data_IF_856001499593
#
_entry.id   IF_856001499593
#
_cell.length_a   1.000
_cell.length_b   1.000
_cell.length_c   1.000
_cell.angle_alpha   90.00
_cell.angle_beta   90.00
_cell.angle_gamma   90.00
#
_symmetry.space_group_name_H-M   'P 1'
#
loop_
_entity.id
_entity.type
_entity.pdbx_description
1 polymer ?
#
# COMPACT_ATOMS: atom_id res chain seq x y z
N UNK A 1 9.89 -17.15 5.85
CA UNK A 1 10.49 -15.82 4.77
C UNK A 1 9.42 -14.39 4.63
N UNK A 2 9.48 -13.68 5.68
CA UNK A 2 8.61 -12.33 5.79
C UNK A 2 8.01 -12.15 4.57
N UNK A 3 8.66 -11.73 3.65
CA UNK A 3 8.13 -10.75 1.92
C UNK A 3 7.80 -11.90 1.33
N UNK A 4 8.03 -12.90 1.33
CA UNK A 4 7.86 -14.30 0.32
C UNK A 4 5.90 -14.13 0.99
N UNK A 5 6.14 -14.30 2.08
CA UNK A 5 4.89 -15.06 3.25
C UNK A 5 3.83 -13.60 2.78
N UNK A 6 4.31 -12.22 2.87
CA UNK A 6 3.46 -11.02 2.32
C UNK A 6 3.06 -11.48 1.27
N UNK A 7 4.10 -11.60 0.08
CA UNK A 7 3.95 -11.62 -1.59
C UNK A 7 3.32 -13.00 -1.42
N UNK A 8 2.98 -14.48 -0.70
CA UNK A 8 2.13 -15.04 -0.84
C UNK A 8 0.44 -14.65 -0.55
N UNK A 9 0.51 -14.03 0.46
CA UNK A 9 -0.67 -13.54 0.66
C UNK A 9 -1.56 -12.54 0.42
N UNK A 10 -0.40 -11.70 -0.70
CA UNK A 10 -0.99 -10.34 -1.63
C UNK A 10 -1.92 -11.33 -2.80
N UNK A 11 -1.08 -12.74 -3.18
CA UNK A 11 -1.39 -13.07 -4.56
C UNK A 11 -2.25 -14.23 -3.87
N UNK A 12 -3.00 -13.90 -2.60
CA UNK A 12 -4.07 -14.88 -2.29
C UNK A 12 -4.23 -16.26 -2.07
N UNK A 13 -3.01 -16.35 -1.62
CA UNK A 13 -2.73 -17.75 -0.97
C UNK A 13 -2.99 -19.06 -1.84
N UNK A 14 -2.25 -18.84 -3.33
CA UNK A 14 -2.78 -19.81 -4.39
C UNK A 14 -3.86 -19.55 -4.62
N UNK A 15 -4.98 -18.77 -4.45
CA UNK A 15 -6.55 -18.56 -4.39
C UNK A 15 -6.35 -17.50 -5.54
N UNK A 16 -7.01 -17.09 -6.49
CA UNK A 16 -6.71 -15.87 -7.62
C UNK A 16 -7.78 -15.03 -7.38
N UNK A 17 -8.98 -15.43 -6.77
CA UNK A 17 -10.16 -14.52 -6.84
C UNK A 17 -10.11 -13.90 -5.27
N UNK A 18 -8.84 -14.43 -4.39
CA UNK A 18 -8.53 -13.82 -2.94
C UNK A 18 -7.10 -13.02 -3.15
N UNK A 19 -6.45 -12.42 -4.49
CA UNK A 19 -5.36 -11.99 -4.79
C UNK A 19 -6.18 -10.41 -4.86
N UNK A 20 -4.77 -9.43 -3.76
CA UNK A 20 -5.37 -8.02 -3.68
C UNK A 20 -5.93 -7.01 -5.00
N UNK A 21 -5.33 -7.38 -6.13
CA UNK A 21 -5.68 -6.85 -7.08
C UNK A 21 -6.55 -7.37 -8.07
N UNK A 22 -7.14 -8.35 -7.25
CA UNK A 22 -8.91 -9.15 -8.01
C UNK A 22 -9.77 -8.55 -6.92
N UNK A 23 -9.19 -8.58 -5.76
CA UNK A 23 -10.41 -7.53 -4.36
C UNK A 23 -10.46 -6.49 -4.76
N UNK A 24 -8.89 -5.44 -5.19
CA UNK A 24 -9.61 -4.25 -5.67
C UNK A 24 -10.47 -3.90 -7.15
N UNK A 25 -10.23 -5.13 -7.85
CA UNK A 25 -11.01 -5.13 -9.36
C UNK A 25 -12.36 -4.87 -8.81
N UNK A 26 -12.51 -5.65 -8.17
CA UNK A 26 -14.04 -6.30 -7.39
C UNK A 26 -14.78 -4.42 -6.63
N UNK A 27 -14.00 -4.16 -6.07
CA UNK A 27 -14.20 -2.54 -5.27
C UNK A 27 -14.16 -1.82 -6.47
N UNK A 28 -13.59 -1.61 -7.40
CA UNK A 28 -13.83 -0.63 -8.41
C UNK A 28 -14.94 -0.90 -9.18
N UNK A 29 -15.50 -2.16 -9.63
CA UNK A 29 -16.66 -2.56 -10.13
C UNK A 29 -17.97 -2.25 -9.26
N UNK A 30 -17.61 -2.22 -7.79
CA UNK A 30 -18.57 -1.93 -7.36
C UNK A 30 -19.10 -0.20 -7.40
N UNK A 31 -17.92 0.34 -7.65
CA UNK A 31 -18.16 2.08 -8.00
C UNK A 31 -18.59 2.24 -9.59
N UNK A 32 -18.49 1.46 -9.97
CA UNK A 32 -19.40 1.23 -11.58
C UNK A 32 -17.59 1.41 -12.32
N UNK A 33 -16.76 1.28 -12.02
CA UNK A 33 -15.74 0.80 -12.73
C UNK A 33 -15.05 -0.27 -13.32
N UNK A 34 -15.31 -0.51 -14.49
CA UNK A 34 -14.38 -1.39 -15.17
C UNK A 34 -12.76 -1.31 -15.45
N UNK A 35 -12.12 -3.26 -15.25
CA UNK A 35 -10.71 -2.58 -15.52
C UNK A 35 -10.25 -2.18 -16.86
N UNK A 36 -10.94 -2.12 -17.94
CA UNK A 36 -10.82 -1.51 -19.02
C UNK A 36 -10.67 0.06 -18.85
N UNK A 37 -11.75 0.24 -18.22
CA UNK A 37 -11.20 1.81 -17.83
C UNK A 37 -10.26 2.16 -17.05
N UNK A 38 -10.36 1.62 -15.87
CA UNK A 38 -8.90 1.93 -15.03
C UNK A 38 -7.50 1.85 -15.56
N UNK A 39 -7.38 0.81 -17.16
CA UNK A 39 -5.84 0.30 -17.23
C UNK A 39 -5.79 1.67 -18.46
N UNK A 40 -6.78 2.39 -18.54
CA UNK A 40 -6.62 3.98 -19.58
C UNK A 40 -6.69 5.09 -18.56
N UNK A 41 -7.12 5.06 -17.57
CA UNK A 41 -6.92 6.18 -16.60
C UNK A 41 -5.75 6.80 -16.41
N UNK A 42 -5.18 7.95 -17.44
CA UNK A 42 -3.86 8.43 -16.61
C UNK A 42 -3.90 9.26 -15.63
N UNK A 43 -2.95 8.32 -14.40
CA UNK A 43 -2.95 8.83 -13.02
C UNK A 43 -2.23 10.67 -12.85
N UNK A 44 -2.68 11.13 -12.03
CA UNK A 44 -2.36 12.24 -11.48
C UNK A 44 -0.98 11.64 -11.07
N UNK A 45 -0.17 13.49 -11.68
CA UNK A 45 1.38 13.54 -12.09
C UNK A 45 1.83 13.12 -10.14
N UNK A 46 1.09 13.26 -9.42
CA UNK A 46 1.80 13.22 -7.74
C UNK A 46 1.75 11.51 -7.68
N UNK A 47 0.38 11.03 -8.04
CA UNK A 47 0.29 9.49 -8.07
C UNK A 47 1.32 9.08 -8.93
N UNK A 48 2.10 9.02 -10.15
CA UNK A 48 2.62 9.03 -10.88
C UNK A 48 4.23 8.76 -10.11
N UNK A 49 4.40 9.88 -9.62
CA UNK A 49 6.12 10.44 -8.92
C UNK A 49 5.92 8.80 -7.71
N UNK A 50 4.84 8.56 -6.90
CA UNK A 50 4.91 8.10 -5.70
C UNK A 50 5.01 6.78 -6.75
N UNK A 51 3.85 6.16 -7.10
CA UNK A 51 4.63 4.56 -8.00
C UNK A 51 5.70 4.50 -8.66
N UNK A 52 6.11 5.63 -9.28
CA UNK A 52 7.72 5.25 -10.04
C UNK A 52 8.33 5.33 -8.91
N UNK A 53 8.45 6.25 -8.21
CA UNK A 53 9.88 6.06 -6.73
C UNK A 53 9.67 5.04 -5.75
N UNK A 54 8.10 4.84 -5.57
CA UNK A 54 8.75 3.42 -4.31
C UNK A 54 8.71 2.04 -5.00
N UNK A 55 8.75 2.19 -6.47
CA UNK A 55 8.93 0.87 -7.39
C UNK A 55 10.44 1.16 -7.37
N UNK A 56 11.09 2.19 -8.13
CA UNK A 56 13.01 2.52 -8.50
C UNK A 56 13.64 2.37 -6.93
N UNK A 57 13.11 2.68 -5.72
CA UNK A 57 13.49 2.73 -4.65
C UNK A 57 13.55 1.16 -4.06
N UNK A 58 12.79 0.05 -4.57
CA UNK A 58 12.75 -1.29 -4.10
C UNK A 58 13.46 -1.58 -5.16
N UNK A 59 13.98 -1.38 -6.50
CA UNK A 59 14.58 -2.40 -7.44
C UNK A 59 15.89 -1.82 -7.57
N UNK A 60 16.15 -0.49 -7.30
CA UNK A 60 17.55 0.28 -7.86
C UNK A 60 17.92 0.72 -6.57
N UNK A 61 17.12 0.56 -5.14
CA UNK A 61 17.83 1.34 -4.20
C UNK A 61 18.75 0.36 -3.11
N UNK A 62 19.18 0.96 -2.02
CA UNK A 62 19.95 -0.39 -1.54
C UNK A 62 19.12 -0.96 -0.56
N UNK A 63 18.95 -2.24 -0.59
CA UNK A 63 18.19 -3.20 0.23
C UNK A 63 17.47 -2.66 1.66
N UNK A 64 18.59 -2.17 2.68
CA UNK A 64 17.67 -1.68 3.78
C UNK A 64 16.86 -0.42 3.67
N UNK A 65 17.39 0.31 2.56
CA UNK A 65 16.73 1.22 2.36
C UNK A 65 14.84 0.92 1.66
N UNK A 66 14.85 -0.25 0.63
CA UNK A 66 13.86 -0.99 0.62
C UNK A 66 13.02 -1.36 1.58
N UNK A 67 13.57 -2.38 2.61
CA UNK A 67 13.00 -2.71 3.48
C UNK A 67 12.29 -1.69 4.71
N UNK A 68 13.51 -0.39 4.83
CA UNK A 68 12.89 0.49 5.50
C UNK A 68 11.46 1.02 4.70
N UNK A 69 11.46 1.34 3.62
CA UNK A 69 10.17 1.96 2.91
C UNK A 69 8.72 1.03 3.28
N UNK A 70 9.37 -0.60 2.65
CA UNK A 70 8.25 -1.05 2.73
C UNK A 70 7.56 -1.25 4.55
N UNK A 71 8.37 -1.59 4.86
CA UNK A 71 8.11 -1.73 6.38
C UNK A 71 8.03 -0.46 7.45
N UNK A 72 8.48 0.25 8.19
CA UNK A 72 8.30 1.43 8.70
C UNK A 72 7.65 2.58 7.71
N UNK A 73 8.23 2.42 6.21
CA UNK A 73 7.44 3.45 5.84
C UNK A 73 6.24 3.37 5.14
N UNK A 74 5.26 2.05 5.06
CA UNK A 74 3.79 2.12 4.33
C UNK A 74 3.56 1.38 5.23
N UNK A 75 3.64 -0.44 5.58
CA UNK A 75 2.58 -1.03 5.98
C UNK A 75 2.29 -0.30 7.74
N UNK A 76 3.38 0.31 7.95
CA UNK A 76 2.97 1.01 9.47
C UNK A 76 1.77 1.61 9.47
N UNK A 77 1.27 2.54 8.45
CA UNK A 77 0.05 3.09 8.26
C UNK A 77 -1.21 2.46 7.60
N UNK A 78 -0.99 1.74 6.80
CA UNK A 78 -1.63 1.30 6.05
C UNK A 78 -2.89 1.01 6.88
N UNK A 79 -3.10 0.14 7.81
CA UNK A 79 -4.33 -0.24 8.83
C UNK A 79 -5.09 0.86 9.39
N UNK A 80 -4.26 2.03 9.86
CA UNK A 80 -5.36 2.74 10.21
C UNK A 80 -6.07 3.80 8.93
N UNK A 81 -5.00 4.01 7.61
CA UNK A 81 -5.76 4.86 7.04
C UNK A 81 -6.73 4.00 5.69
N UNK A 82 -6.62 2.51 6.05
CA UNK A 82 -7.71 1.93 5.24
C UNK A 82 -9.04 2.04 5.99
N UNK A 83 -9.08 1.76 7.47
CA UNK A 83 -9.79 1.72 8.40
C UNK A 83 -10.60 3.26 7.98
N UNK A 84 -9.88 4.47 7.73
CA UNK A 84 -10.62 5.39 7.76
C UNK A 84 -11.56 5.41 6.50
N UNK A 85 -10.58 5.02 5.38
CA UNK A 85 -10.85 4.89 4.15
C UNK A 85 -12.55 3.98 4.36
N UNK A 86 -11.97 2.55 4.64
CA UNK A 86 -13.77 1.31 4.72
C UNK A 86 -14.56 2.30 5.66
N UNK A 87 -14.52 2.96 6.73
CA UNK A 87 -15.49 3.50 6.72
C UNK A 87 -16.42 4.98 6.25
N UNK A 88 -15.33 5.47 5.86
CA UNK A 88 -16.18 6.57 4.43
C UNK A 88 -17.01 5.88 3.40
N UNK A 89 -16.61 4.51 3.00
CA UNK A 89 -16.98 3.64 2.09
C UNK A 89 -18.41 3.47 2.83
N UNK A 90 -18.54 2.83 3.79
CA UNK A 90 -19.72 2.37 4.78
C UNK A 90 -20.45 3.12 4.52
N UNK A 91 -21.04 4.34 4.23
CA UNK A 91 -21.79 5.54 4.16
C UNK A 91 -22.75 5.40 2.56
N UNK A 92 -22.35 4.26 1.94
CA UNK A 92 -22.85 4.12 0.65
C UNK A 92 -23.37 3.10 0.43
N UNK A 93 -24.83 2.69 0.52
CA UNK A 93 -25.55 2.04 0.59
C UNK A 93 -25.39 0.85 -0.64
N UNK A 94 -24.78 1.34 -1.57
CA UNK A 94 -25.04 0.38 -3.29
C UNK A 94 -23.46 -0.46 -3.06
N UNK A 95 -22.71 -0.26 -1.71
CA UNK A 95 -21.41 -1.11 -2.16
C UNK A 95 -21.45 -1.72 -0.63
N UNK A 96 -21.12 -3.52 -1.24
CA UNK A 96 -21.98 -4.91 -0.58
C UNK A 96 -20.16 -4.79 0.41
N UNK A 97 -20.59 -5.50 1.91
CA UNK A 97 -19.60 -5.79 2.18
C UNK A 97 -17.87 -6.98 1.01
N UNK A 98 -18.83 -7.33 0.31
CA UNK A 98 -17.83 -8.11 -0.60
C UNK A 98 -17.59 -6.86 -1.38
N UNK A 99 -17.57 -5.82 -1.83
CA UNK A 99 -17.28 -5.14 -2.61
C UNK A 99 -16.02 -4.27 -1.68
N UNK A 100 -16.37 -4.22 -0.80
CA UNK A 100 -15.45 -3.91 0.49
C UNK A 100 -14.31 -4.93 0.77
N UNK A 101 -14.33 -5.64 0.30
CA UNK A 101 -13.23 -6.83 1.14
C UNK A 101 -11.86 -6.59 1.06
N UNK A 102 -11.51 -5.97 -0.46
CA UNK A 102 -9.95 -5.10 -0.19
C UNK A 102 -9.46 -4.34 0.48
N UNK A 103 -10.45 -3.78 1.32
CA UNK A 103 -10.03 -2.93 2.67
C UNK A 103 -10.44 -3.61 4.18
N UNK A 104 -10.87 -4.54 3.94
CA UNK A 104 -11.19 -5.20 5.08
C UNK A 104 -9.95 -6.43 5.33
N UNK A 105 -9.59 -7.08 4.31
CA UNK A 105 -8.25 -7.63 4.55
C UNK A 105 -7.62 -6.82 4.93
N UNK A 106 -7.02 -6.05 4.39
CA UNK A 106 -5.77 -5.48 4.54
C UNK A 106 -5.83 -4.99 5.69
N UNK A 107 -7.08 -4.18 6.42
CA UNK A 107 -6.98 -3.95 7.86
C UNK A 107 -6.34 -5.05 9.19
N UNK A 108 -6.73 -6.36 8.68
CA UNK A 108 -6.68 -7.45 9.07
C UNK A 108 -5.10 -7.47 9.01
N UNK A 109 -4.50 -7.65 8.35
CA UNK A 109 -3.38 -8.72 7.85
C UNK A 109 -2.01 -7.45 8.21
N UNK A 110 -2.44 -6.14 7.71
CA UNK A 110 -1.29 -5.49 7.66
C UNK A 110 -0.37 -5.12 9.08
N UNK A 111 -0.86 -5.46 10.40
CA UNK A 111 -0.22 -5.52 11.45
C UNK A 111 0.49 -6.71 11.81
N UNK A 112 0.38 -7.63 11.11
CA UNK A 112 1.10 -9.10 11.13
C UNK A 112 2.02 -8.71 9.88
N UNK A 113 1.78 -7.92 8.73
CA UNK A 113 3.19 -7.11 7.75
C UNK A 113 3.77 -6.42 8.37
N UNK A 114 3.52 -5.79 8.75
CA UNK A 114 4.82 -4.77 9.96
C UNK A 114 5.29 -4.98 10.39
N UNK A 115 4.61 -6.30 11.29
CA UNK A 115 5.76 -6.94 12.34
C UNK A 115 6.82 -7.57 11.91
N UNK A 116 6.16 -8.12 11.10
CA UNK A 116 6.92 -9.29 10.20
C UNK A 116 8.42 -8.37 9.44
N UNK A 117 8.04 -7.59 8.96
CA UNK A 117 9.03 -7.05 7.62
C UNK A 117 9.95 -5.95 9.06
N UNK A 118 9.24 -5.63 10.17
CA UNK A 118 10.25 -5.35 11.43
C UNK A 118 11.05 -6.53 12.03
N UNK A 119 10.43 -7.57 11.99
CA UNK A 119 11.37 -8.36 12.30
C UNK A 119 12.27 -8.56 11.62
N UNK A 120 12.20 -9.08 10.05
CA UNK A 120 13.18 -8.93 8.91
C UNK A 120 14.57 -8.06 9.01
N UNK A 121 14.15 -6.79 9.65
CA UNK A 121 14.83 -5.48 9.11
C UNK A 121 15.82 -5.51 11.05
N UNK A 122 15.48 -5.94 11.88
CA UNK A 122 15.54 -5.66 13.24
C UNK A 122 16.97 -6.51 13.43
N UNK A 123 17.80 -7.33 12.92
CA UNK A 123 18.59 -7.82 13.03
C UNK A 123 20.14 -7.45 12.43
N UNK A 124 19.64 -6.52 11.16
CA UNK A 124 20.15 -5.77 9.90
C UNK A 124 20.98 -4.12 10.66
N UNK A 125 19.96 -3.90 11.52
CA UNK A 125 19.95 -2.63 12.51
C UNK A 125 20.92 -2.73 13.92
N UNK A 126 22.22 -2.63 12.97
CA UNK A 126 23.39 -3.54 14.03
C UNK A 126 24.32 -2.33 13.81
N UNK A 127 24.34 -1.45 12.81
CA UNK A 127 25.26 -0.20 13.04
C UNK A 127 24.70 1.01 12.36
N UNK A 128 24.99 2.22 12.86
CA UNK A 128 24.63 3.50 12.68
C UNK A 128 24.30 3.74 11.52
N UNK A 129 24.86 3.51 10.38
CA UNK A 129 25.00 3.05 8.76
C UNK A 129 23.55 2.43 8.23
N UNK A 130 23.74 1.38 9.12
CA UNK A 130 22.32 0.52 8.42
C UNK A 130 20.94 1.03 8.89
N UNK A 131 21.03 1.64 10.44
CA UNK A 131 20.02 2.84 10.95
C UNK A 131 19.29 3.79 10.08
N UNK A 132 21.01 3.72 9.46
CA UNK A 132 20.59 5.47 8.89
C UNK A 132 19.97 5.22 7.29
N UNK A 133 20.26 3.88 6.90
CA UNK A 133 19.48 3.22 5.28
C UNK A 133 17.82 2.95 5.93
N UNK A 134 17.66 2.35 6.64
CA UNK A 134 16.59 2.11 7.32
C UNK A 134 15.66 3.46 7.05
N UNK A 135 15.97 4.09 8.38
CA UNK A 135 15.27 5.11 8.33
C UNK A 135 15.10 6.29 6.65
N UNK A 136 16.29 5.91 6.32
CA UNK A 136 15.91 7.19 4.84
C UNK A 136 14.64 6.39 3.90
N UNK A 137 15.00 4.84 3.89
CA UNK A 137 13.99 4.22 3.20
C UNK A 137 12.10 4.77 3.61
N UNK A 138 12.28 4.67 5.09
CA UNK A 138 10.79 4.45 5.83
C UNK A 138 10.61 6.51 5.24
N UNK A 139 11.36 7.28 5.29
CA UNK A 139 10.95 9.18 5.12
C UNK A 139 10.94 9.00 3.76
N UNK A 140 11.84 8.57 2.73
CA UNK A 140 10.99 8.66 1.45
C UNK A 140 10.09 8.09 1.30
N UNK A 141 9.44 7.11 2.05
CA UNK A 141 8.24 6.14 1.26
C UNK A 141 7.04 7.19 2.21
N UNK A 142 7.06 7.65 2.88
CA UNK A 142 6.58 8.79 3.85
C UNK A 142 5.96 10.14 3.40
N UNK A 143 7.37 10.75 2.61
CA UNK A 143 7.36 11.66 1.97
C UNK A 143 6.26 11.46 0.61
N UNK A 144 6.30 10.38 0.55
CA UNK A 144 5.71 9.68 -1.43
C UNK A 144 4.37 9.74 -0.90
N UNK A 145 3.85 8.91 0.29
CA UNK A 145 3.05 8.91 1.01
C UNK A 145 2.19 10.28 0.74
N UNK A 146 3.04 10.96 1.31
CA UNK A 146 1.92 12.36 1.91
C UNK A 146 1.59 13.52 0.42
N UNK A 147 3.06 12.76 -0.74
CA UNK A 147 2.52 13.53 -1.89
C UNK A 147 1.43 13.23 -2.45
N UNK A 148 1.11 11.82 -2.54
CA UNK A 148 0.06 11.25 -3.28
C UNK A 148 -1.36 11.42 -2.27
N UNK A 149 -1.37 11.74 -1.54
CA UNK A 149 -2.84 12.19 -0.64
C UNK A 149 -2.37 14.05 -1.08
N UNK A 150 -2.01 14.51 -0.61
CA UNK A 150 -1.83 15.95 -1.28
C UNK A 150 -2.40 16.17 -2.41
N UNK A 151 -1.50 15.50 -3.68
CA UNK A 151 -2.09 15.23 -5.00
C UNK A 151 -3.46 15.03 -4.78
N UNK A 152 -4.13 14.06 -4.39
CA UNK A 152 -5.29 13.51 -4.27
C UNK A 152 -6.11 14.89 -3.83
N UNK A 153 -6.02 15.05 -2.92
CA UNK A 153 -6.64 16.12 -1.80
C UNK A 153 -6.89 17.63 -2.84
N UNK A 154 -6.33 18.04 -3.38
CA UNK A 154 -6.14 19.34 -4.27
C UNK A 154 -6.66 18.86 -5.85
N UNK A 155 -7.22 17.82 -6.17
CA UNK A 155 -7.75 17.28 -7.44
C UNK A 155 -9.34 16.80 -6.74
N UNK A 156 -10.13 17.02 -5.47
CA UNK A 156 -11.47 16.63 -4.98
C UNK A 156 -12.29 17.99 -6.04
N UNK A 157 -13.47 17.61 -6.37
CA UNK A 157 -14.22 17.95 -7.03
C UNK A 157 -14.90 19.10 -5.79
N UNK A 158 -14.62 20.75 -5.48
CA UNK A 158 -15.70 21.28 -5.03
C UNK A 158 -14.44 22.05 -4.38
N UNK A 159 -13.09 21.96 -4.40
CA UNK A 159 -12.03 22.98 -3.79
C UNK A 159 -12.07 24.12 -5.11
#
# INVERSE_FOLDING_TARGET
MPIIENLWEEHGEGKLIKSHRILFNRFAAGLGLSVDHLDKVEPLPTTRICCENLINLCHDGHFLESLGALGPGTEYFTNEEYSIIERGLKNYDFLTEKDLEFWTVHISLDEDHYSELVGAITPWANSLENKYLIKTGAKKAIDLEILFWDGLEDNLPGK
#
